data_IF_823099870491
#
_entry.id   IF_823099870491
#
_cell.length_a   1.000
_cell.length_b   1.000
_cell.length_c   1.000
_cell.angle_alpha   90.00
_cell.angle_beta   90.00
_cell.angle_gamma   90.00
#
_symmetry.space_group_name_H-M   'P 1'
#
loop_
_entity.id
_entity.type
_entity.pdbx_description
1 polymer ?
#
# COMPACT_ATOMS: atom_id res chain seq x y z
N UNK A 1 10.26 -22.07 -26.84
CA UNK A 1 9.73 -21.03 -27.34
C UNK A 1 8.62 -20.31 -26.04
N UNK A 2 8.95 -19.10 -25.53
CA UNK A 2 8.23 -18.76 -24.91
C UNK A 2 6.72 -18.61 -25.30
N UNK A 3 5.91 -19.12 -25.56
CA UNK A 3 4.37 -19.26 -25.97
C UNK A 3 4.13 -18.22 -25.03
N UNK A 4 3.79 -17.09 -25.24
CA UNK A 4 3.33 -16.31 -24.66
C UNK A 4 2.00 -16.38 -23.93
N UNK A 5 1.56 -16.27 -22.91
CA UNK A 5 -0.46 -16.53 -22.72
C UNK A 5 -0.83 -16.26 -23.71
N UNK A 6 -1.79 -16.57 -23.57
CA UNK A 6 -3.01 -15.97 -24.63
C UNK A 6 -3.72 -14.79 -23.89
N UNK A 7 -3.92 -15.00 -22.21
CA UNK A 7 -3.77 -13.65 -21.57
C UNK A 7 -3.64 -12.50 -21.97
N UNK A 8 -2.10 -12.88 -21.67
CA UNK A 8 -1.14 -11.39 -22.08
C UNK A 8 -1.21 -10.55 -23.18
N UNK A 9 -1.25 -11.99 -24.11
CA UNK A 9 -1.75 -11.36 -25.82
C UNK A 9 -2.81 -10.79 -25.87
N UNK A 10 -4.07 -11.09 -24.69
CA UNK A 10 -5.19 -10.43 -25.04
C UNK A 10 -4.94 -8.92 -24.45
N UNK A 11 -4.50 -8.84 -22.99
CA UNK A 11 -4.46 -7.56 -22.00
C UNK A 11 -3.18 -6.28 -23.24
N UNK A 12 -2.23 -6.74 -24.03
CA UNK A 12 -1.39 -6.39 -25.26
C UNK A 12 -2.43 -5.83 -26.00
N UNK A 13 -3.30 -6.70 -26.58
CA UNK A 13 -4.27 -6.10 -27.72
C UNK A 13 -5.25 -4.94 -27.55
N UNK A 14 -5.88 -4.72 -25.93
CA UNK A 14 -6.39 -3.97 -25.33
C UNK A 14 -6.11 -3.00 -25.10
N UNK A 15 -4.47 -3.15 -24.59
CA UNK A 15 -4.09 -1.56 -23.71
C UNK A 15 -2.87 -0.97 -24.46
N UNK A 16 -2.39 -1.85 -25.95
CA UNK A 16 -1.89 -0.99 -27.23
C UNK A 16 -0.57 -0.87 -26.16
N UNK A 17 -0.26 0.54 -26.61
CA UNK A 17 1.28 1.94 -26.14
C UNK A 17 1.29 1.30 -24.52
N UNK A 18 0.32 1.26 -23.70
CA UNK A 18 0.18 1.37 -22.31
C UNK A 18 0.95 0.01 -21.51
N UNK A 19 0.91 -1.22 -22.10
CA UNK A 19 1.91 -2.42 -22.32
C UNK A 19 2.87 -2.11 -22.15
N UNK A 20 4.19 -1.67 -21.35
CA UNK A 20 5.68 -1.54 -21.34
C UNK A 20 6.64 -2.73 -21.78
N UNK A 21 5.68 -3.85 -21.28
CA UNK A 21 6.59 -5.03 -21.55
C UNK A 21 5.93 -6.30 -20.84
N UNK A 22 5.52 -7.57 -21.51
CA UNK A 22 5.05 -8.64 -20.77
C UNK A 22 6.05 -9.47 -20.83
N UNK A 23 5.88 -10.30 -19.54
CA UNK A 23 6.84 -11.33 -18.65
C UNK A 23 5.90 -12.47 -18.22
N UNK A 24 6.56 -13.53 -18.64
CA UNK A 24 6.05 -15.18 -18.00
C UNK A 24 7.28 -15.86 -17.19
N UNK A 25 6.69 -16.23 -15.89
CA UNK A 25 8.05 -16.44 -14.81
C UNK A 25 7.24 -17.72 -13.84
N UNK A 26 7.53 -19.09 -13.87
CA UNK A 26 6.92 -19.86 -13.02
C UNK A 26 5.76 -20.10 -13.46
N UNK A 27 4.87 -20.34 -14.09
CA UNK A 27 3.29 -20.10 -14.35
C UNK A 27 2.65 -18.64 -14.00
N UNK A 28 3.67 -17.65 -13.37
CA UNK A 28 2.52 -16.47 -13.13
C UNK A 28 2.95 -15.59 -14.89
N UNK A 29 1.47 -14.67 -15.12
CA UNK A 29 1.59 -13.76 -15.95
C UNK A 29 1.69 -12.85 -15.39
N UNK A 30 3.29 -11.78 -15.77
CA UNK A 30 3.72 -10.57 -15.58
C UNK A 30 3.73 -9.45 -16.26
N UNK A 31 2.80 -8.06 -16.32
CA UNK A 31 2.80 -7.51 -16.70
C UNK A 31 3.58 -5.98 -16.15
N UNK A 32 4.21 -5.72 -17.03
CA UNK A 32 4.51 -3.96 -16.61
C UNK A 32 3.73 -2.90 -17.83
N UNK A 33 3.32 -2.05 -16.61
CA UNK A 33 2.07 -1.43 -17.40
C UNK A 33 2.78 0.32 -16.87
N UNK A 34 2.66 0.96 -18.13
CA UNK A 34 2.46 2.88 -17.68
C UNK A 34 1.82 3.28 -16.53
N UNK A 35 1.95 4.12 -15.75
CA UNK A 35 1.10 4.77 -14.73
C UNK A 35 0.11 5.54 -14.87
N UNK A 36 0.31 5.97 -16.49
CA UNK A 36 -1.00 6.46 -16.96
C UNK A 36 -2.13 6.14 -17.63
N UNK A 37 -3.12 6.61 -17.22
CA UNK A 37 -4.63 6.10 -16.96
C UNK A 37 -4.86 4.58 -16.31
N UNK A 38 -4.13 4.35 -15.21
CA UNK A 38 -3.71 2.65 -14.44
C UNK A 38 -5.21 2.78 -13.99
N UNK A 39 -5.67 3.50 -13.25
CA UNK A 39 -7.32 3.39 -13.05
C UNK A 39 -8.28 2.69 -13.85
N UNK A 40 -7.97 3.17 -14.99
CA UNK A 40 -8.68 2.75 -16.45
C UNK A 40 -8.29 1.46 -17.28
N UNK A 41 -7.36 1.16 -17.10
CA UNK A 41 -6.67 -0.36 -17.55
C UNK A 41 -6.82 -0.69 -16.16
N UNK A 42 -6.65 -0.84 -15.18
CA UNK A 42 -7.93 -1.79 -14.11
C UNK A 42 -8.67 -2.19 -14.00
N UNK A 43 -9.64 -1.13 -14.51
CA UNK A 43 -11.21 -0.87 -14.55
C UNK A 43 -11.14 -2.32 -15.80
N UNK A 44 -10.45 -2.11 -17.11
CA UNK A 44 -10.47 -3.33 -17.81
C UNK A 44 -10.52 -4.82 -17.14
N UNK A 45 -9.62 -4.83 -16.10
CA UNK A 45 -8.86 -6.34 -15.85
C UNK A 45 -10.43 -6.52 -14.86
N UNK A 46 -10.94 -5.77 -14.14
CA UNK A 46 -12.45 -6.19 -13.57
C UNK A 46 -13.62 -6.48 -14.18
N UNK A 47 -13.37 -5.37 -15.04
CA UNK A 47 -14.99 -5.49 -15.78
C UNK A 47 -15.14 -6.66 -17.06
N UNK A 48 -14.00 -6.78 -17.61
CA UNK A 48 -13.77 -7.44 -18.66
C UNK A 48 -14.38 -9.38 -18.39
N UNK A 49 -15.69 -9.58 -19.26
CA UNK A 49 -15.84 -11.17 -18.97
C UNK A 49 -14.53 -11.94 -19.14
N UNK A 50 -13.43 -11.92 -19.98
CA UNK A 50 -12.65 -12.53 -20.04
C UNK A 50 -11.51 -12.65 -18.92
N UNK A 51 -11.18 -11.69 -18.94
CA UNK A 51 -10.11 -11.27 -17.72
C UNK A 51 -10.67 -12.01 -16.41
N UNK A 52 -12.20 -10.97 -15.55
CA UNK A 52 -12.88 -11.25 -14.54
C UNK A 52 -11.66 -11.15 -13.37
N UNK A 53 -10.76 -9.76 -12.71
CA UNK A 53 -10.19 -10.37 -12.27
C UNK A 53 -10.82 -9.57 -10.57
N UNK A 54 -11.02 -10.50 -9.71
CA UNK A 54 -12.01 -9.57 -8.98
C UNK A 54 -11.97 -9.32 -7.59
N UNK A 55 -10.40 -10.38 -7.67
CA UNK A 55 -9.90 -10.13 -5.99
C UNK A 55 -8.44 -9.92 -5.71
N UNK A 56 -8.55 -8.17 -5.75
CA UNK A 56 -7.24 -7.87 -4.93
C UNK A 56 -6.33 -8.44 -4.26
N UNK A 57 -5.30 -9.08 -4.55
CA UNK A 57 -4.71 -9.88 -3.69
C UNK A 57 -4.00 -9.16 -2.57
N UNK A 58 -2.83 -8.41 -3.27
CA UNK A 58 -1.55 -7.34 -2.78
C UNK A 58 -1.41 -6.35 -3.76
N UNK A 59 -1.28 -4.91 -2.85
CA UNK A 59 -0.57 -3.98 -3.37
C UNK A 59 1.03 -3.66 -2.58
N UNK A 60 2.26 -3.71 -3.49
CA UNK A 60 3.59 -3.40 -2.45
C UNK A 60 4.30 -2.70 -3.52
N UNK A 61 5.11 -1.91 -2.85
CA UNK A 61 6.38 -1.49 -4.10
C UNK A 61 7.77 -2.02 -3.59
N UNK A 62 8.34 -1.93 -4.63
CA UNK A 62 9.90 -1.93 -4.63
C UNK A 62 10.56 -0.89 -5.10
N UNK A 63 12.18 -0.82 -3.86
CA UNK A 63 13.00 0.21 -4.51
C UNK A 63 14.08 0.16 -5.17
N UNK A 64 14.41 0.47 -5.93
CA UNK A 64 15.47 -0.21 -6.64
C UNK A 64 16.40 1.14 -6.81
N UNK A 65 16.92 1.70 -5.81
CA UNK A 65 17.62 2.65 -5.66
C UNK A 65 19.00 1.80 -5.84
N UNK A 66 20.04 3.37 -7.00
CA UNK A 66 20.67 3.25 -7.71
C UNK A 66 21.10 2.02 -8.67
N UNK A 67 20.12 1.22 -9.00
CA UNK A 67 20.13 0.13 -9.82
C UNK A 67 19.56 0.07 -10.98
N UNK A 68 17.98 0.96 -10.84
CA UNK A 68 17.05 0.90 -12.08
C UNK A 68 16.36 1.96 -12.23
N UNK A 69 16.24 3.25 -13.09
CA UNK A 69 15.80 4.17 -13.48
C UNK A 69 13.93 3.25 -14.28
N UNK A 70 12.85 4.17 -13.87
CA UNK A 70 12.45 4.70 -12.69
C UNK A 70 12.69 4.03 -11.37
N UNK A 71 13.35 4.51 -10.46
CA UNK A 71 13.40 4.43 -8.92
C UNK A 71 12.71 3.11 -8.17
N UNK A 72 11.33 3.40 -8.34
CA UNK A 72 9.73 2.90 -7.43
C UNK A 72 9.33 2.22 -8.51
N UNK A 73 8.89 1.09 -8.45
CA UNK A 73 7.78 0.26 -8.55
C UNK A 73 6.77 -0.40 -7.97
N UNK A 74 5.55 0.51 -8.69
CA UNK A 74 4.31 -0.16 -7.51
C UNK A 74 3.84 -1.32 -7.84
N UNK A 75 3.45 -2.91 -7.17
CA UNK A 75 3.51 -4.29 -7.72
C UNK A 75 1.87 -4.36 -7.70
N UNK A 76 1.18 -4.71 -8.27
CA UNK A 76 -0.07 -5.27 -7.82
C UNK A 76 -0.49 -6.66 -8.24
N UNK A 77 -0.94 -7.72 -7.24
CA UNK A 77 -1.18 -8.74 -7.06
C UNK A 77 -2.88 -8.97 -7.48
N UNK A 78 -3.10 -8.92 -8.52
CA UNK A 78 -4.58 -9.31 -8.64
C UNK A 78 -5.01 -11.03 -9.30
N UNK A 79 -5.98 -11.32 -9.04
CA UNK A 79 -6.04 -12.54 -9.34
C UNK A 79 -8.03 -12.83 -9.56
N UNK A 80 -8.07 -13.92 -10.99
CA UNK A 80 -9.61 -14.11 -10.91
C UNK A 80 -9.82 -15.44 -10.44
N UNK A 81 -10.75 -15.25 -9.48
CA UNK A 81 -11.37 -16.77 -8.82
C UNK A 81 -11.89 -17.73 -9.44
N UNK A 82 -12.49 -17.17 -10.78
CA UNK A 82 -13.58 -17.79 -11.97
C UNK A 82 -12.54 -18.48 -12.30
N UNK A 83 -11.50 -17.62 -13.39
CA UNK A 83 -10.58 -18.32 -14.26
C UNK A 83 -9.50 -19.12 -13.64
N UNK A 84 -9.37 -18.86 -12.09
CA UNK A 84 -7.89 -19.48 -11.49
C UNK A 84 -6.76 -18.47 -11.98
N UNK A 85 -6.85 -17.73 -12.55
CA UNK A 85 -5.57 -17.26 -12.56
C UNK A 85 -5.17 -15.75 -11.78
N UNK A 86 -3.74 -15.94 -11.96
CA UNK A 86 -2.97 -14.96 -11.34
C UNK A 86 -2.34 -13.76 -12.19
N UNK A 87 -2.19 -12.63 -12.11
CA UNK A 87 -1.41 -11.31 -12.79
C UNK A 87 -0.88 -10.49 -12.01
N UNK A 88 0.31 -10.07 -11.77
CA UNK A 88 1.57 -8.91 -11.28
C UNK A 88 1.31 -8.24 -12.45
N UNK A 89 0.68 -7.00 -12.01
CA UNK A 89 0.85 -5.76 -12.64
C UNK A 89 1.85 -5.00 -11.50
N UNK A 90 3.15 -4.12 -12.49
CA UNK A 90 4.24 -3.79 -12.07
C UNK A 90 4.22 -2.31 -13.01
N UNK A 91 4.07 -1.48 -11.79
CA UNK A 91 4.29 -0.05 -12.35
C UNK A 91 5.28 0.89 -11.93
N UNK A 92 6.07 1.23 -13.20
CA UNK A 92 7.12 1.88 -12.74
C UNK A 92 6.86 3.02 -12.23
N UNK A 93 7.67 3.89 -11.36
CA UNK A 93 7.43 5.23 -10.81
C UNK A 93 8.59 6.03 -10.63
N UNK A 94 8.53 7.32 -10.91
CA UNK A 94 10.05 8.28 -10.85
C UNK A 94 10.13 8.88 -9.44
N UNK A 95 11.16 9.25 -8.87
CA UNK A 95 11.27 9.68 -7.84
C UNK A 95 11.44 11.19 -7.83
N UNK A 96 11.33 11.74 -8.94
CA UNK A 96 10.75 13.45 -9.00
C UNK A 96 8.94 13.30 -9.00
N UNK A 97 8.31 12.37 -8.83
CA UNK A 97 6.78 12.25 -8.70
C UNK A 97 6.35 11.28 -8.20
N UNK A 98 6.57 10.58 -7.14
CA UNK A 98 5.97 9.13 -6.69
C UNK A 98 4.60 9.24 -6.45
N UNK A 99 4.15 9.19 -7.44
CA UNK A 99 2.54 9.50 -7.68
C UNK A 99 2.02 8.11 -8.48
N UNK A 100 0.55 7.53 -8.48
CA UNK A 100 0.14 6.99 -8.57
C UNK A 100 -1.34 6.77 -8.63
N UNK A 101 -1.96 6.46 -9.64
CA UNK A 101 -3.81 6.71 -9.62
C UNK A 101 -4.36 5.69 -8.43
N UNK A 102 -5.43 5.99 -7.53
CA UNK A 102 -5.44 5.02 -6.28
C UNK A 102 -6.70 4.17 -7.18
N UNK A 103 -6.35 2.85 -6.64
CA UNK A 103 -7.48 1.68 -7.06
C UNK A 103 -8.62 1.70 -5.76
N UNK A 104 -8.64 2.37 -4.93
CA UNK A 104 -9.73 2.21 -3.72
C UNK A 104 -11.27 2.11 -4.82
N UNK A 105 -11.85 3.06 -5.51
CA UNK A 105 -12.44 3.00 -5.98
C UNK A 105 -13.16 1.86 -6.92
N UNK A 106 -12.61 0.96 -7.35
CA UNK A 106 -12.69 -0.07 -7.94
C UNK A 106 -12.56 -1.86 -6.97
N UNK A 107 -11.52 -1.46 -6.07
CA UNK A 107 -11.48 -2.36 -4.72
C UNK A 107 -11.03 -1.65 -3.32
N UNK A 108 -12.11 -1.80 -2.98
CA UNK A 108 -12.32 -1.33 -1.45
C UNK A 108 -10.70 -1.77 -0.21
N UNK A 109 -10.60 -3.01 -0.39
CA UNK A 109 -9.25 -3.62 -0.04
C UNK A 109 -8.27 -2.81 -0.50
N UNK A 110 -7.94 -2.32 -1.17
CA UNK A 110 -6.99 -1.51 -1.56
C UNK A 110 -6.70 -0.12 -0.37
N UNK A 111 -7.83 0.23 0.52
CA UNK A 111 -7.71 1.27 1.11
C UNK A 111 -6.32 1.12 2.17
N UNK A 112 -6.56 -0.16 2.60
CA UNK A 112 -5.13 -0.29 3.75
C UNK A 112 -3.95 -0.46 2.83
N UNK A 113 -3.65 -1.28 1.68
CA UNK A 113 -2.79 -1.09 0.83
C UNK A 113 -1.87 -0.50 0.58
N UNK A 114 -2.47 0.74 -0.53
CA UNK A 114 -2.46 2.00 -0.67
C UNK A 114 -1.53 2.43 0.70
N UNK A 115 -2.23 2.97 1.25
CA UNK A 115 -2.32 3.39 2.98
C UNK A 115 -0.64 3.12 3.29
N UNK A 116 -0.22 1.49 3.35
CA UNK A 116 0.89 0.91 3.98
C UNK A 116 2.03 1.09 2.74
N UNK A 117 2.13 1.39 1.60
CA UNK A 117 2.57 1.96 0.19
C UNK A 117 3.01 3.25 0.56
N UNK A 118 2.08 4.24 0.88
CA UNK A 118 2.91 5.62 1.76
C UNK A 118 2.75 5.52 2.48
N UNK A 119 2.85 5.26 3.35
CA UNK A 119 3.54 4.93 5.17
C UNK A 119 5.00 4.68 4.77
N UNK A 120 5.09 3.37 4.53
CA UNK A 120 6.60 2.87 3.96
C UNK A 120 7.19 3.24 2.99
N UNK A 121 6.94 3.97 1.66
CA UNK A 121 7.99 4.38 1.24
C UNK A 121 7.40 6.01 0.02
N UNK A 122 7.02 6.16 0.90
CA UNK A 122 5.91 7.61 0.73
C UNK A 122 5.65 8.11 -1.04
N UNK A 123 5.37 6.58 -1.83
CA UNK A 123 4.07 6.58 -2.67
C UNK A 123 2.88 7.77 -2.76
N UNK A 124 2.40 8.29 -3.24
CA UNK A 124 1.32 8.80 -2.97
C UNK A 124 0.23 8.45 -4.13
N UNK A 125 -0.76 7.98 -3.47
CA UNK A 125 -2.14 7.59 -4.67
C UNK A 125 -3.10 8.54 -4.51
N UNK A 126 -2.91 9.08 -5.89
CA UNK A 126 -4.42 9.91 -6.31
C UNK A 126 -5.65 9.94 -6.10
N UNK A 127 -6.59 10.51 -5.61
CA UNK A 127 -7.73 10.05 -5.47
C UNK A 127 -8.15 8.83 -4.24
N UNK A 128 -7.53 8.80 -3.26
CA UNK A 128 -7.14 7.66 -1.99
C UNK A 128 -8.75 8.52 -1.40
N UNK A 129 -9.36 7.77 -0.85
CA UNK A 129 -9.83 8.74 0.23
C UNK A 129 -9.80 8.97 1.32
N UNK A 130 -8.55 8.53 2.23
CA UNK A 130 -8.19 8.89 3.88
C UNK A 130 -6.77 7.89 3.51
N UNK A 131 -5.66 9.12 3.19
CA UNK A 131 -4.24 8.72 3.06
C UNK A 131 -3.43 9.00 4.12
N UNK A 132 -3.55 8.33 5.06
CA UNK A 132 -2.87 8.42 6.39
C UNK A 132 -2.21 7.37 7.01
N UNK A 133 -1.01 7.83 8.26
CA UNK A 133 0.29 6.62 8.43
C UNK A 133 -0.90 5.60 9.05
N UNK A 134 -0.63 4.27 8.95
CA UNK A 134 -1.17 3.10 9.30
C UNK A 134 -0.37 2.31 10.28
N UNK A 135 0.77 2.15 9.33
CA UNK A 135 2.07 1.31 10.72
C UNK A 135 3.17 2.13 11.07
N UNK A 136 3.30 2.85 10.70
CA UNK A 136 3.95 3.67 11.88
C UNK A 136 3.29 5.20 12.71
N UNK A 137 3.61 5.15 13.72
CA UNK A 137 3.09 6.03 14.73
C UNK A 137 3.36 7.87 13.91
N UNK A 138 1.60 8.91 14.18
CA UNK A 138 2.19 9.80 13.34
C UNK A 138 3.42 11.01 13.42
N UNK A 139 4.10 10.78 14.63
CA UNK A 139 5.19 11.89 14.44
C UNK A 139 6.39 11.34 13.80
N UNK A 140 6.26 10.17 13.37
CA UNK A 140 7.37 9.17 12.47
C UNK A 140 7.94 10.11 11.62
N UNK A 141 9.12 10.00 11.38
CA UNK A 141 9.92 11.03 9.67
C UNK A 141 10.66 10.19 8.97
N UNK A 142 10.20 10.57 7.91
CA UNK A 142 10.85 9.68 6.37
C UNK A 142 9.64 8.04 6.38
N UNK A 143 10.36 7.58 5.58
CA UNK A 143 9.99 6.43 4.89
C UNK A 143 10.95 4.72 5.17
N UNK A 144 10.53 3.84 5.85
CA UNK A 144 11.54 2.96 6.46
C UNK A 144 11.80 2.03 5.37
N UNK A 145 11.06 1.51 4.49
CA UNK A 145 11.61 0.39 3.40
C UNK A 145 12.09 1.30 2.39
N UNK A 146 13.02 2.63 2.36
CA UNK A 146 13.61 2.54 1.45
C UNK A 146 15.18 2.66 1.42
N UNK A 147 15.79 2.40 0.69
CA UNK A 147 17.34 2.09 0.31
C UNK A 147 17.89 2.83 1.11
N UNK A 148 17.84 4.28 1.07
CA UNK A 148 18.32 5.66 1.34
C UNK A 148 18.47 5.80 2.67
N UNK A 149 16.99 5.29 3.53
CA UNK A 149 16.61 5.23 4.43
C UNK A 149 17.67 4.81 5.68
N UNK A 150 18.36 5.73 6.93
CA UNK A 150 19.20 5.12 7.48
C UNK A 150 19.14 3.80 8.53
N UNK A 151 19.67 3.04 8.24
CA UNK A 151 19.31 1.74 9.19
C UNK A 151 19.09 2.13 10.77
N UNK A 152 20.27 2.68 11.27
CA UNK A 152 20.28 2.90 12.66
C UNK A 152 19.70 4.88 13.11
N UNK A 153 19.18 5.29 12.08
CA UNK A 153 18.40 6.13 13.01
C UNK A 153 17.55 5.91 13.76
N UNK A 154 18.19 6.27 15.33
CA UNK A 154 17.00 6.49 16.24
C UNK A 154 16.08 7.78 15.94
N UNK A 155 14.51 7.01 16.03
CA UNK A 155 13.31 8.15 16.21
C UNK A 155 14.01 8.85 17.52
N UNK A 156 13.19 10.52 17.52
CA UNK A 156 12.85 10.89 18.62
C UNK A 156 12.10 10.28 19.28
N UNK A 157 12.31 10.20 20.91
CA UNK A 157 11.62 10.02 21.78
C UNK A 157 10.33 10.63 21.75
N UNK A 158 8.95 10.04 21.84
CA UNK A 158 7.88 10.94 21.42
C UNK A 158 7.20 11.12 23.18
N UNK A 159 6.83 11.91 23.50
CA UNK A 159 6.13 11.96 25.31
C UNK A 159 5.17 10.80 24.76
N UNK A 160 5.06 11.07 25.77
CA UNK A 160 3.61 9.62 26.03
C UNK A 160 2.18 10.52 26.15
N UNK A 161 1.33 10.22 24.86
CA UNK A 161 0.18 10.93 24.83
C UNK A 161 -1.09 10.48 25.82
N UNK A 162 -1.23 11.63 26.49
CA UNK A 162 -2.44 11.65 27.60
C UNK A 162 -3.75 11.36 26.51
N UNK A 163 -4.42 10.50 26.45
CA UNK A 163 -5.78 10.19 26.29
C UNK A 163 -6.74 10.36 27.27
N UNK A 164 -7.52 11.26 27.33
CA UNK A 164 -8.48 11.82 28.00
C UNK A 164 -9.85 10.08 28.13
N UNK A 165 -10.31 10.19 29.42
CA UNK A 165 -11.02 8.83 29.45
C UNK A 165 -10.56 7.29 29.33
N UNK A 166 -9.43 6.97 29.28
CA UNK A 166 -8.83 5.89 29.56
C UNK A 166 -9.82 5.60 30.92
N UNK A 167 -9.67 3.66 30.89
CA UNK A 167 -9.73 2.67 32.06
C UNK A 167 -8.97 3.24 33.32
N UNK A 168 -7.51 3.64 32.69
CA UNK A 168 -6.65 3.70 33.90
C UNK A 168 -6.54 5.00 34.78
N UNK A 169 -7.11 6.07 34.00
CA UNK A 169 -8.02 7.35 34.56
C UNK A 169 -8.74 7.26 35.60
N UNK A 170 -10.00 6.35 35.45
CA UNK A 170 -10.91 6.45 36.16
C UNK A 170 -10.72 6.18 37.33
N UNK A 171 -9.59 4.46 37.23
CA UNK A 171 -9.06 3.78 38.87
C UNK A 171 -8.06 4.34 39.42
N UNK A 172 -7.05 5.15 38.99
CA UNK A 172 -6.36 6.06 39.85
C UNK A 172 -7.00 7.07 40.23
N UNK A 173 -7.80 7.82 39.82
CA UNK A 173 -8.65 8.97 40.21
C UNK A 173 -9.64 8.29 42.01
N UNK A 174 -10.39 7.04 41.26
CA UNK A 174 -10.79 6.40 42.13
C UNK A 174 -9.94 5.95 43.72
N UNK A 175 -8.49 5.69 43.31
CA UNK A 175 -8.13 4.96 44.26
C UNK A 175 -6.93 6.38 45.12
N UNK A 176 -6.86 7.47 44.69
CA UNK A 176 -6.60 8.57 45.01
C UNK A 176 -7.69 8.91 45.88
N UNK A 177 -8.77 8.78 45.73
CA UNK A 177 -9.79 9.81 46.66
C UNK A 177 -10.02 8.85 47.84
N UNK A 178 -10.13 7.55 47.34
CA UNK A 178 -9.68 6.36 48.39
C UNK A 178 -8.65 6.64 49.51
N UNK A 179 -7.63 7.05 49.09
CA UNK A 179 -6.50 7.38 50.14
C UNK A 179 -6.67 8.47 50.73
N UNK A 180 -7.67 9.81 49.99
CA UNK A 180 -7.21 10.82 50.89
C UNK A 180 -8.37 10.49 51.92
N UNK A 181 -9.54 10.06 51.65
CA UNK A 181 -10.42 9.48 52.75
C UNK A 181 -10.06 8.99 53.53
N UNK A 182 -9.06 7.95 53.15
CA UNK A 182 -8.14 7.07 54.57
C UNK A 182 -7.61 8.03 55.14
N UNK A 183 -6.68 8.84 54.70
CA UNK A 183 -6.09 9.98 55.43
C UNK A 183 -6.27 11.07 55.94
N UNK A 184 -7.39 11.71 55.31
CA UNK A 184 -8.19 12.83 56.05
C UNK A 184 -9.29 12.05 57.56
N UNK A 185 -9.55 11.45 57.56
CA UNK A 185 -10.05 10.04 59.01
C UNK A 185 -9.18 9.94 59.98
N UNK A 186 -8.37 9.85 59.83
CA UNK A 186 -6.83 10.07 61.24
C UNK A 186 -6.50 11.11 62.07
N UNK A 187 -7.20 12.64 61.52
CA UNK A 187 -7.06 13.36 62.30
C UNK A 187 -8.15 13.69 62.90
#
# INVERSE_FOLDING_TARGET
>A
MPDTSPNLQFIQQQLGAKVLQTLQAQGDDIIILDRAGLRESFRLFKEDSKLNYDFLSDITAVDYWQKKAPRFEVVYQVTSLKNRRRLRVRVPVPESDPAVESLTPLWRGANFLEREVWDLFGIRFAGHPDLRRILLYDEFQGHPLRKDYPVNLCQPRVPERKVEGTFVDERSHNKLARLKHELGSKG
#
